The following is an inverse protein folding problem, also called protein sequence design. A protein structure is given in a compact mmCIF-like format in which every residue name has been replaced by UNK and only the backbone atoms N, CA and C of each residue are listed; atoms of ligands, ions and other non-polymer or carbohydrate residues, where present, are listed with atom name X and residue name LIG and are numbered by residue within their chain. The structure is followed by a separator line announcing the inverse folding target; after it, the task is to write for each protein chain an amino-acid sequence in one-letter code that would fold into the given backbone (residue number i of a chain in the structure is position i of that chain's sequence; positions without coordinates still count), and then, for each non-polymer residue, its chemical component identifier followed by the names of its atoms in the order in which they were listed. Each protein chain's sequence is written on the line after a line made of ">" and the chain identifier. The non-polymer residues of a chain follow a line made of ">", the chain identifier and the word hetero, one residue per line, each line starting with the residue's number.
data_IF_913552404726
#
_entry.id   IF_913552404726
#
_cell.length_a   1.000
_cell.length_b   1.000
_cell.length_c   1.000
_cell.angle_alpha   90.00
_cell.angle_beta   90.00
_cell.angle_gamma   90.00
#
_symmetry.space_group_name_H-M   'P 1'
#
loop_
_entity.id
_entity.type
_entity.pdbx_description
1 polymer ?
#
# COMPACT_ATOMS: atom_id res chain seq x y z
N UNK A 1 -3.30 20.56 27.70
CA UNK A 1 -4.30 19.46 28.15
C UNK A 1 -5.90 19.67 27.41
N UNK A 2 -6.14 20.83 27.46
CA UNK A 2 -7.48 20.74 27.24
C UNK A 2 -8.22 20.53 26.07
N UNK A 3 -7.45 21.10 24.92
CA UNK A 3 -7.69 21.05 23.38
C UNK A 3 -7.25 19.47 22.79
N UNK A 4 -6.80 18.86 23.68
CA UNK A 4 -6.36 16.95 23.76
C UNK A 4 -7.75 16.72 24.01
N UNK A 5 -8.28 16.99 25.38
CA UNK A 5 -9.14 16.10 25.71
C UNK A 5 -11.05 16.54 24.71
N UNK A 6 -10.56 17.79 24.19
CA UNK A 6 -11.86 18.32 23.46
C UNK A 6 -11.72 17.61 22.18
N UNK A 7 -10.63 17.35 20.95
CA UNK A 7 -10.37 16.55 20.19
C UNK A 7 -10.81 14.97 20.40
N UNK A 8 -10.41 14.56 21.59
CA UNK A 8 -11.13 12.81 22.18
C UNK A 8 -12.58 12.96 22.37
N UNK A 9 -12.91 14.12 22.51
CA UNK A 9 -14.62 14.60 22.67
C UNK A 9 -15.58 14.90 21.32
N UNK A 10 -14.48 14.53 20.54
CA UNK A 10 -14.85 15.27 18.96
C UNK A 10 -15.14 14.33 18.12
N UNK A 11 -15.95 13.27 18.65
CA UNK A 11 -16.24 11.93 18.23
C UNK A 11 -17.30 11.74 17.60
N UNK A 12 -18.66 13.14 17.42
CA UNK A 12 -19.62 13.58 17.14
C UNK A 12 -19.20 13.27 15.63
N UNK A 13 -19.44 12.35 14.64
CA UNK A 13 -19.99 12.29 13.60
C UNK A 13 -19.54 11.22 12.49
N UNK A 14 -19.10 10.17 13.43
CA UNK A 14 -18.38 8.73 12.35
C UNK A 14 -18.32 7.88 13.81
N UNK A 15 -20.04 6.82 13.63
CA UNK A 15 -19.76 5.77 14.41
C UNK A 15 -19.14 4.72 14.33
N UNK A 16 -19.06 3.40 14.95
CA UNK A 16 -18.22 2.11 15.75
C UNK A 16 -18.37 1.18 14.51
N UNK A 17 -19.62 1.90 13.70
CA UNK A 17 -19.64 1.07 12.39
C UNK A 17 -19.11 1.09 11.29
N UNK A 18 -18.86 2.71 11.03
CA UNK A 18 -17.96 3.15 9.99
C UNK A 18 -16.43 2.83 10.15
N UNK A 19 -15.98 2.89 11.05
CA UNK A 19 -14.37 2.59 12.00
C UNK A 19 -14.72 1.30 11.50
N UNK A 20 -15.40 0.29 11.65
CA UNK A 20 -15.43 -1.09 11.32
C UNK A 20 -15.04 -1.37 9.98
N UNK A 21 -15.80 -1.14 9.12
CA UNK A 21 -16.07 -0.58 7.56
C UNK A 21 -14.92 -0.38 7.17
N UNK A 22 -13.93 1.50 7.55
CA UNK A 22 -12.83 1.32 7.14
C UNK A 22 -11.82 0.25 7.82
N UNK A 23 -11.54 -0.34 8.35
CA UNK A 23 -10.70 -1.05 8.80
C UNK A 23 -10.72 -2.57 8.11
N UNK A 24 -11.61 -2.77 7.65
CA UNK A 24 -11.21 -4.10 6.74
C UNK A 24 -11.70 -3.51 5.58
N UNK A 25 -11.85 -2.40 5.05
CA UNK A 25 -11.65 -1.76 3.63
C UNK A 25 -9.56 -2.02 3.54
N UNK A 26 -9.35 -1.39 4.77
CA UNK A 26 -8.07 -1.42 4.94
C UNK A 26 -7.21 -2.91 4.68
N UNK A 27 -7.95 -3.52 5.89
CA UNK A 27 -7.49 -4.80 5.73
C UNK A 27 -7.33 -5.64 4.62
N UNK A 28 -8.07 -5.66 3.65
CA UNK A 28 -8.46 -6.00 2.12
C UNK A 28 -7.51 -4.98 1.71
N UNK A 29 -7.57 -4.19 1.33
CA UNK A 29 -6.03 -3.20 0.77
C UNK A 29 -5.04 -3.76 0.76
N UNK A 30 -4.45 -3.58 1.93
CA UNK A 30 -3.27 -3.95 2.47
C UNK A 30 -3.29 -5.66 1.76
N UNK A 31 -3.99 -6.77 1.92
CA UNK A 31 -3.69 -7.95 1.70
C UNK A 31 -3.75 -7.81 0.05
N UNK A 32 -4.23 -7.09 -0.74
CA UNK A 32 -4.42 -6.99 -2.21
C UNK A 32 -2.76 -6.13 -2.93
N UNK A 33 -2.45 -5.75 -2.12
CA UNK A 33 -1.17 -4.80 -2.46
C UNK A 33 0.01 -5.32 -2.32
N UNK A 34 0.31 -6.11 -0.87
CA UNK A 34 1.34 -7.06 -0.52
C UNK A 34 1.37 -8.53 -0.44
N UNK A 35 0.28 -8.76 -0.75
CA UNK A 35 0.24 -10.38 -0.40
C UNK A 35 -0.30 -10.62 -2.05
N UNK A 36 -0.16 -12.16 -2.37
CA UNK A 36 -0.67 -13.25 -3.62
C UNK A 36 0.54 -12.78 -4.54
N UNK A 37 0.16 -14.19 -5.38
CA UNK A 37 0.92 -14.28 -6.88
C UNK A 37 0.03 -12.88 -7.49
N UNK A 38 0.85 -12.21 -8.75
CA UNK A 38 0.72 -10.99 -9.35
C UNK A 38 0.03 -10.03 -7.86
N UNK A 39 0.29 -9.95 -6.82
CA UNK A 39 0.09 -8.84 -5.89
C UNK A 39 0.98 -7.35 -6.64
N UNK A 40 0.43 -5.98 -6.42
CA UNK A 40 1.20 -4.89 -6.64
C UNK A 40 2.55 -4.53 -6.11
N UNK A 41 3.15 -5.61 -5.34
CA UNK A 41 4.37 -5.24 -5.64
C UNK A 41 5.44 -6.27 -5.91
N UNK A 42 4.69 -7.84 -6.07
CA UNK A 42 5.48 -8.51 -7.19
C UNK A 42 5.44 -7.99 -8.52
N UNK A 43 4.76 -7.41 -9.15
CA UNK A 43 3.94 -7.22 -10.18
C UNK A 43 5.41 -5.84 -10.72
N UNK A 44 5.61 -5.08 -9.86
CA UNK A 44 6.54 -3.78 -9.63
C UNK A 44 7.64 -4.43 -9.42
N UNK A 45 7.92 -5.36 -8.90
CA UNK A 45 9.92 -6.00 -8.55
C UNK A 45 9.72 -6.52 -10.21
N UNK A 46 8.68 -7.38 -10.86
CA UNK A 46 9.00 -8.06 -12.07
C UNK A 46 9.54 -7.11 -13.08
N UNK A 47 8.25 -5.79 -12.96
CA UNK A 47 8.82 -4.47 -13.98
C UNK A 47 10.52 -3.96 -13.70
N UNK A 48 11.06 -3.94 -12.69
CA UNK A 48 12.72 -3.79 -12.41
C UNK A 48 13.03 -4.66 -12.34
N UNK A 49 13.21 -5.92 -12.40
CA UNK A 49 14.16 -6.95 -13.15
C UNK A 49 14.02 -6.61 -14.29
N UNK A 50 12.80 -7.14 -15.16
CA UNK A 50 13.08 -6.61 -16.55
C UNK A 50 13.85 -5.22 -16.84
N UNK A 51 13.91 -4.12 -16.26
CA UNK A 51 14.31 -3.30 -16.86
C UNK A 51 16.09 -3.28 -16.25
N UNK A 52 16.55 -4.41 -15.14
CA UNK A 52 17.55 -4.29 -14.79
C UNK A 52 18.33 -5.05 -15.88
N UNK A 53 17.72 -6.55 -16.54
CA UNK A 53 18.17 -7.19 -17.29
C UNK A 53 18.37 -6.56 -18.98
N UNK A 54 17.47 -5.48 -19.08
CA UNK A 54 17.31 -5.04 -20.23
C UNK A 54 18.45 -3.82 -19.93
N UNK A 55 19.18 -3.12 -19.11
CA UNK A 55 19.88 -2.59 -19.21
C UNK A 55 21.09 -3.47 -18.78
N UNK A 56 21.23 -4.31 -18.45
CA UNK A 56 22.58 -5.13 -18.38
C UNK A 56 23.12 -5.29 -20.04
N UNK A 57 21.63 -5.88 -20.61
CA UNK A 57 21.96 -6.23 -21.66
C UNK A 57 22.35 -5.71 -23.23
N UNK A 58 22.06 -3.87 -22.92
CA UNK A 58 22.34 -3.31 -23.63
C UNK A 58 24.16 -2.91 -23.38
N UNK A 59 24.51 -3.12 -21.67
CA UNK A 59 25.57 -2.33 -21.79
C UNK A 59 26.57 -3.68 -22.29
N UNK A 60 26.34 -5.60 -22.44
CA UNK A 60 26.47 -6.18 -22.90
C UNK A 60 26.83 -6.48 -24.34
N UNK A 61 25.85 -5.51 -24.82
CA UNK A 61 25.95 -5.68 -26.76
C UNK A 61 26.44 -4.35 -27.08
N UNK A 62 27.24 -3.57 -26.35
CA UNK A 62 28.15 -2.20 -26.65
C UNK A 62 29.75 -2.20 -26.31
N UNK A 63 29.60 -3.28 -25.61
CA UNK A 63 30.91 -3.82 -25.53
C UNK A 63 31.66 -4.51 -27.00
#
# INVERSE_FOLDING_TARGET
>A
MEKLLQFYRQQQGITSLEYGLIAVAMAVFVVAVLYGDSSFTDETLKKFKQLSELVTSALLSTS
#
